data_IF_224036673369
#
_entry.id   IF_224036673369
#
_cell.length_a   1.000
_cell.length_b   1.000
_cell.length_c   1.000
_cell.angle_alpha   90.00
_cell.angle_beta   90.00
_cell.angle_gamma   90.00
#
_symmetry.space_group_name_H-M   'P 1'
#
loop_
_entity.id
_entity.type
_entity.pdbx_description
1 polymer ?
#
# COMPACT_ATOMS: atom_id res chain seq x y z
N UNK A 1 8.62 -4.80 -14.20
CA UNK A 1 8.37 -4.34 -15.85
C UNK A 1 7.26 -5.24 -16.20
N UNK A 2 7.29 -6.46 -16.04
CA UNK A 2 6.75 -7.69 -16.35
C UNK A 2 5.25 -7.55 -15.56
N UNK A 3 5.24 -7.37 -14.36
CA UNK A 3 4.14 -7.24 -13.38
C UNK A 3 3.04 -6.09 -13.45
N UNK A 4 3.59 -4.78 -13.77
CA UNK A 4 3.04 -3.59 -14.41
C UNK A 4 2.43 -3.99 -15.41
N UNK A 5 3.22 -4.58 -16.71
CA UNK A 5 2.85 -4.82 -18.04
C UNK A 5 1.06 -5.87 -17.92
N UNK A 6 1.41 -6.66 -17.25
CA UNK A 6 0.20 -7.85 -16.94
C UNK A 6 -1.04 -6.81 -15.78
N UNK A 7 -0.55 -5.83 -14.99
CA UNK A 7 -1.62 -5.30 -14.45
C UNK A 7 -2.51 -4.13 -15.37
N UNK A 8 -1.54 -3.54 -16.07
CA UNK A 8 -2.10 -2.57 -17.65
C UNK A 8 -3.26 -3.22 -18.30
N UNK A 9 -2.44 -4.24 -19.16
CA UNK A 9 -3.17 -5.58 -19.97
C UNK A 9 -4.82 -5.70 -19.20
N UNK A 10 -4.52 -6.32 -18.32
CA UNK A 10 -5.78 -6.99 -17.47
C UNK A 10 -6.78 -5.64 -16.98
N UNK A 11 -6.17 -4.56 -17.43
CA UNK A 11 -7.24 -3.19 -16.76
C UNK A 11 -7.41 -2.88 -17.89
N UNK A 12 -7.10 -2.44 -19.20
CA UNK A 12 -7.34 -2.30 -20.16
C UNK A 12 -8.10 -3.32 -21.24
N UNK A 13 -8.32 -4.59 -20.83
CA UNK A 13 -8.92 -5.52 -21.19
C UNK A 13 -10.46 -5.50 -20.65
N UNK A 14 -10.79 -5.61 -19.47
CA UNK A 14 -11.92 -5.91 -18.86
C UNK A 14 -12.65 -4.30 -17.76
N UNK A 15 -11.75 -3.33 -17.94
CA UNK A 15 -11.65 -1.82 -16.76
C UNK A 15 -11.21 -1.83 -16.23
N UNK A 16 -11.44 -0.76 -15.00
CA UNK A 16 -11.19 -0.78 -13.68
C UNK A 16 -11.11 -1.67 -12.76
N UNK A 17 -10.13 -1.99 -12.22
CA UNK A 17 -10.57 -3.25 -11.09
C UNK A 17 -11.36 -2.78 -10.03
N UNK A 18 -12.58 -3.64 -9.57
CA UNK A 18 -13.72 -3.62 -8.42
C UNK A 18 -13.37 -3.72 -7.02
N UNK A 19 -12.13 -4.79 -6.70
CA UNK A 19 -12.08 -5.57 -5.85
C UNK A 19 -10.40 -5.97 -5.83
N UNK A 20 -10.05 -6.53 -4.60
CA UNK A 20 -9.02 -7.41 -4.15
C UNK A 20 -9.27 -8.75 -5.50
N UNK A 21 -10.75 -9.09 -4.90
CA UNK A 21 -10.38 -10.90 -5.58
C UNK A 21 -10.81 -10.61 -6.91
N UNK A 22 -10.60 -9.47 -7.52
CA UNK A 22 -11.04 -8.83 -9.16
C UNK A 22 -9.88 -9.00 -9.27
N UNK A 23 -9.20 -8.55 -8.52
CA UNK A 23 -7.63 -8.29 -8.85
C UNK A 23 -6.79 -9.17 -9.32
N UNK A 24 -7.56 -10.09 -8.20
CA UNK A 24 -5.94 -11.59 -8.08
C UNK A 24 -6.75 -12.45 -9.19
N UNK A 25 -7.94 -12.43 -9.48
CA UNK A 25 -8.58 -13.31 -10.80
C UNK A 25 -7.99 -13.21 -11.77
N UNK A 26 -8.12 -12.01 -12.20
CA UNK A 26 -7.58 -11.00 -13.56
C UNK A 26 -6.20 -10.81 -13.87
N UNK A 27 -5.06 -10.61 -13.41
CA UNK A 27 -4.15 -10.31 -13.32
C UNK A 27 -3.29 -11.80 -13.23
N UNK A 28 -2.45 -12.26 -14.12
CA UNK A 28 -1.23 -13.23 -14.71
C UNK A 28 -0.73 -13.13 -13.59
N UNK A 29 -1.12 -14.85 -12.58
CA UNK A 29 -0.49 -15.37 -11.20
C UNK A 29 1.15 -15.48 -11.66
N UNK A 30 1.22 -15.84 -12.69
CA UNK A 30 3.14 -15.77 -13.18
C UNK A 30 3.89 -15.22 -12.87
N UNK A 31 3.34 -13.87 -13.31
CA UNK A 31 3.93 -12.38 -13.33
C UNK A 31 3.77 -11.66 -11.92
N UNK A 32 2.48 -11.99 -11.09
CA UNK A 32 2.64 -11.32 -9.80
C UNK A 32 2.28 -12.22 -8.52
N UNK A 33 3.41 -12.21 -7.64
CA UNK A 33 3.41 -12.44 -6.51
C UNK A 33 3.08 -12.39 -5.39
N UNK A 34 3.04 -12.97 -4.24
CA UNK A 34 1.82 -12.28 -3.24
C UNK A 34 2.93 -10.58 -2.69
N UNK A 35 4.38 -10.85 -2.70
CA UNK A 35 4.40 -9.84 -2.00
C UNK A 35 4.78 -8.75 -2.89
N UNK A 36 4.63 -8.24 -4.31
CA UNK A 36 4.09 -7.43 -5.33
C UNK A 36 3.05 -6.90 -4.70
N UNK A 37 1.88 -8.20 -4.56
CA UNK A 37 0.29 -7.28 -3.79
C UNK A 37 0.19 -6.68 -2.73
N UNK A 38 1.46 -7.54 -1.62
CA UNK A 38 1.51 -6.18 -0.55
C UNK A 38 2.49 -5.46 -0.77
N UNK A 39 3.08 -5.47 -1.38
CA UNK A 39 3.71 -3.82 -1.73
C UNK A 39 2.83 -2.92 -1.79
N UNK A 40 1.56 -3.14 -2.93
CA UNK A 40 1.13 -2.49 -3.43
C UNK A 40 0.02 -1.75 -2.74
N UNK A 41 -0.76 -2.76 -1.77
CA UNK A 41 -1.72 -2.07 -0.49
C UNK A 41 -0.36 -1.51 0.24
N UNK A 42 0.36 -1.67 0.45
CA UNK A 42 1.25 -0.70 1.38
C UNK A 42 1.77 0.88 0.67
N UNK A 43 1.40 0.70 -0.57
CA UNK A 43 1.62 1.98 -1.46
C UNK A 43 0.45 2.89 -1.39
N UNK A 44 -0.69 2.08 -1.32
CA UNK A 44 -2.26 2.26 -1.06
C UNK A 44 -2.47 2.70 -2.85
N UNK A 45 -1.77 1.67 -3.28
CA UNK A 45 -2.83 1.35 -5.06
C UNK A 45 -3.80 0.96 -4.97
N UNK A 46 -4.63 0.54 -3.64
CA UNK A 46 -6.15 0.00 -3.96
C UNK A 46 -6.72 1.15 -2.83
N UNK A 47 -6.31 2.26 -2.66
CA UNK A 47 -7.28 3.46 -1.57
C UNK A 47 -8.27 3.13 -2.40
N UNK A 48 -8.30 3.62 -4.01
CA UNK A 48 -9.60 3.64 -4.54
C UNK A 48 -10.64 2.53 -4.52
N UNK A 49 -10.23 1.71 -4.27
CA UNK A 49 -11.31 0.34 -4.10
C UNK A 49 -12.11 -0.10 -2.46
N UNK A 50 -10.76 0.02 -1.55
CA UNK A 50 -10.78 0.24 -0.25
C UNK A 50 -9.95 0.42 0.32
N UNK A 51 -10.22 1.79 1.61
CA UNK A 51 -9.31 2.68 2.56
C UNK A 51 -8.62 1.95 3.71
N UNK A 52 -8.96 0.19 3.97
CA UNK A 52 -8.50 -0.25 5.02
C UNK A 52 -7.78 -1.03 4.47
N UNK A 53 -6.21 -0.56 4.16
CA UNK A 53 -5.18 -1.51 3.87
C UNK A 53 -4.60 -2.60 4.38
N UNK A 54 -5.19 -2.27 6.06
CA UNK A 54 -4.89 -3.55 7.12
C UNK A 54 -5.85 -4.91 6.43
N UNK A 55 -7.33 -4.27 6.61
CA UNK A 55 -7.84 -5.66 5.74
C UNK A 55 -7.60 -5.90 4.78
N UNK A 56 -7.08 -5.13 3.74
CA UNK A 56 -6.77 -5.97 2.53
C UNK A 56 -5.42 -6.75 2.63
N UNK A 57 -4.63 -6.29 3.51
CA UNK A 57 -3.19 -7.18 3.60
C UNK A 57 -3.65 -8.40 4.14
N UNK A 58 -4.24 -8.28 4.87
CA UNK A 58 -5.00 -9.73 5.56
C UNK A 58 -5.55 -10.71 4.67
N UNK A 59 -6.44 -9.99 4.06
CA UNK A 59 -7.19 -10.49 3.13
C UNK A 59 -6.40 -11.48 1.29
N UNK A 60 -4.96 -10.68 1.38
CA UNK A 60 -3.97 -11.09 0.05
C UNK A 60 -4.30 -13.08 -0.15
N UNK A 61 -3.89 -13.80 1.10
CA UNK A 61 -3.98 -15.27 0.87
C UNK A 61 -4.85 -15.79 0.35
N UNK A 62 -6.64 -15.30 0.93
CA UNK A 62 -7.83 -15.58 0.69
C UNK A 62 -7.99 -14.98 -1.04
N UNK A 63 -7.45 -14.03 -1.46
CA UNK A 63 -7.26 -13.62 -2.75
C UNK A 63 -6.72 -14.57 -3.83
N UNK A 64 -5.12 -14.92 -3.30
CA UNK A 64 -4.76 -15.78 -3.98
C UNK A 64 -5.48 -17.19 -4.24
N UNK A 65 -6.39 -17.76 -3.31
CA UNK A 65 -6.83 -18.63 -2.92
C UNK A 65 -8.18 -18.83 -3.91
N UNK A 66 -8.83 -17.69 -3.92
CA UNK A 66 -10.04 -17.55 -4.31
C UNK A 66 -9.94 -17.67 -6.23
N UNK A 67 -8.53 -16.76 -6.47
CA UNK A 67 -8.86 -16.46 -8.32
C UNK A 67 -7.68 -18.25 -8.52
N UNK A 68 -7.67 -18.93 -7.39
CA UNK A 68 -7.12 -20.56 -7.84
C UNK A 68 -8.18 -21.06 -7.90
N UNK A 69 -9.25 -21.05 -7.12
CA UNK A 69 -10.55 -21.72 -7.03
C UNK A 69 -11.28 -21.41 -8.27
N UNK A 70 -11.64 -20.32 -8.99
CA UNK A 70 -11.81 -19.82 -9.87
C UNK A 70 -11.07 -19.96 -11.20
N UNK A 71 -10.25 -20.34 -11.26
CA UNK A 71 -9.21 -20.52 -12.49
C UNK A 71 -9.52 -22.26 -12.63
N UNK A 72 -9.32 -22.85 -11.91
CA UNK A 72 -9.48 -24.67 -11.80
C UNK A 72 -10.91 -24.96 -11.85
N UNK A 73 -12.01 -24.07 -11.14
CA UNK A 73 -13.52 -24.09 -12.20
C UNK A 73 -14.06 -23.79 -13.69
N UNK A 74 -13.39 -22.85 -14.24
CA UNK A 74 -13.52 -22.19 -15.19
C UNK A 74 -13.16 -23.52 -16.07
N UNK A 75 -11.83 -24.17 -15.67
CA UNK A 75 -11.11 -25.46 -16.89
C UNK A 75 -12.12 -26.34 -16.89
N UNK A 76 -13.48 -26.61 -15.33
CA UNK A 76 -13.84 -27.87 -15.17
C UNK A 76 -15.09 -28.04 -15.86
N UNK A 77 -15.42 -26.05 -16.15
CA UNK A 77 -17.00 -26.40 -17.04
C UNK A 77 -17.06 -26.58 -18.61
N UNK A 78 -15.34 -26.69 -19.24
CA UNK A 78 -15.47 -27.23 -20.65
C UNK A 78 -15.59 -28.24 -20.84
N UNK A 79 -15.68 -29.44 -19.44
CA UNK A 79 -15.87 -30.76 -20.15
C UNK A 79 -17.22 -31.53 -19.84
N UNK A 80 -18.27 -30.47 -19.46
CA UNK A 80 -19.68 -31.41 -18.91
C UNK A 80 -20.54 -30.77 -19.25
N UNK A 81 -20.67 -28.71 -19.84
CA UNK A 81 -21.88 -28.00 -20.17
C UNK A 81 -22.16 -28.46 -21.94
N UNK A 82 -23.00 -29.30 -21.97
CA UNK A 82 -23.81 -29.56 -22.67
C UNK A 82 -25.63 -29.09 -22.76
N UNK A 83 -25.35 -29.34 -21.46
CA UNK A 83 -27.14 -29.19 -21.34
C UNK A 83 -27.13 -28.40 -19.74
N UNK A 84 -26.41 -27.32 -19.33
CA UNK A 84 -27.46 -26.30 -18.54
C UNK A 84 -27.68 -25.10 -18.69
N UNK A 85 -28.64 -24.66 -19.60
CA UNK A 85 -29.42 -23.18 -19.31
C UNK A 85 -29.52 -22.74 -17.58
N UNK A 86 -28.99 -21.68 -17.53
CA UNK A 86 -28.77 -21.17 -16.44
C UNK A 86 -28.99 -21.35 -15.38
N UNK A 87 -27.90 -21.86 -14.47
CA UNK A 87 -27.36 -20.96 -13.56
C UNK A 87 -25.90 -20.38 -13.24
N UNK A 88 -25.81 -18.93 -13.91
CA UNK A 88 -24.67 -18.68 -13.13
C UNK A 88 -23.81 -18.63 -11.73
N UNK A 89 -23.29 -19.05 -11.95
CA UNK A 89 -22.64 -19.10 -10.55
C UNK A 89 -21.69 -18.15 -10.32
N UNK A 90 -22.55 -17.63 -9.70
CA UNK A 90 -21.56 -15.88 -9.29
C UNK A 90 -20.86 -16.73 -8.53
N UNK A 91 -19.85 -17.01 -8.24
CA UNK A 91 -19.04 -17.56 -6.64
C UNK A 91 -18.78 -16.05 -6.16
N UNK A 92 -19.81 -15.91 -5.56
CA UNK A 92 -19.73 -14.57 -4.89
C UNK A 92 -18.41 -14.64 -4.04
N UNK A 93 -17.92 -13.21 -4.05
CA UNK A 93 -16.74 -12.49 -3.79
C UNK A 93 -16.48 -13.20 -2.48
N UNK A 94 -15.57 -13.28 -2.10
CA UNK A 94 -15.41 -13.69 0.18
C UNK A 94 -15.41 -12.08 0.63
N UNK A 95 -16.07 -12.07 1.77
CA UNK A 95 -15.77 -10.62 1.90
C UNK A 95 -14.30 -10.49 2.92
N UNK A 96 -13.98 -9.28 2.69
CA UNK A 96 -12.96 -9.06 3.39
C UNK A 96 -12.17 -9.53 4.80
N UNK A 97 -11.20 -9.53 5.10
CA UNK A 97 -10.97 -9.91 6.87
C UNK A 97 -11.03 -9.17 7.67
N UNK A 98 -11.80 -8.42 8.29
CA UNK A 98 -12.63 -7.27 9.09
C UNK A 98 -10.80 -7.05 10.08
N UNK A 99 -10.31 -6.02 9.81
CA UNK A 99 -9.26 -5.64 10.72
C UNK A 99 -9.46 -4.48 10.83
N UNK A 100 -8.52 -3.70 11.84
CA UNK A 100 -8.59 -2.44 12.89
C UNK A 100 -7.48 -1.98 11.64
N UNK A 101 -8.45 -0.41 11.19
CA UNK A 101 -7.24 -0.11 10.16
C UNK A 101 -6.07 1.08 10.92
N UNK A 102 -5.48 0.56 9.90
CA UNK A 102 -3.65 1.17 10.39
C UNK A 102 -3.73 2.41 11.35
N UNK A 103 -3.15 3.12 12.16
CA UNK A 103 -3.15 4.90 12.32
C UNK A 103 -1.91 4.67 11.47
N UNK A 104 -1.39 6.27 11.57
CA UNK A 104 -1.28 7.35 10.56
C UNK A 104 0.52 6.76 10.60
N UNK A 105 0.71 6.31 11.37
CA UNK A 105 2.43 5.79 11.90
C UNK A 105 2.70 4.97 11.39
N UNK A 106 1.48 3.81 11.25
CA UNK A 106 1.68 2.80 10.82
C UNK A 106 2.01 2.86 9.03
N UNK A 107 1.04 3.22 9.06
CA UNK A 107 0.26 3.59 7.33
C UNK A 107 2.01 3.97 6.45
N UNK A 108 2.20 5.47 7.22
CA UNK A 108 3.78 6.06 6.72
C UNK A 108 4.84 5.17 6.63
N UNK A 109 4.86 3.54 7.55
CA UNK A 109 5.73 3.32 7.85
C UNK A 109 6.08 2.22 6.73
N UNK A 110 4.46 1.41 6.42
CA UNK A 110 4.72 0.75 5.63
C UNK A 110 4.48 1.20 4.31
N UNK A 111 4.33 3.04 3.65
CA UNK A 111 4.29 3.27 2.99
C UNK A 111 6.10 3.50 2.80
N UNK A 112 6.85 3.70 3.14
CA UNK A 112 8.40 4.12 3.28
C UNK A 112 8.87 2.62 3.08
N UNK A 113 8.14 1.47 3.52
CA UNK A 113 8.73 0.00 3.46
C UNK A 113 8.26 -0.53 1.85
N UNK A 114 7.70 0.01 1.10
CA UNK A 114 7.10 -0.33 0.04
C UNK A 114 7.77 0.56 -1.11
N UNK A 115 7.92 2.12 -0.91
CA UNK A 115 8.15 2.65 -1.70
C UNK A 115 9.63 3.63 -1.31
N UNK A 116 10.05 3.47 -0.24
CA UNK A 116 11.51 4.23 0.09
C UNK A 116 10.98 5.43 1.05
N UNK A 117 9.93 6.23 0.55
CA UNK A 117 9.04 7.48 1.05
C UNK A 117 7.78 7.76 1.57
N UNK A 118 7.47 8.60 2.45
CA UNK A 118 6.02 8.77 2.80
C UNK A 118 5.61 9.38 1.55
N UNK A 119 3.66 8.85 1.15
CA UNK A 119 3.11 9.57 0.12
C UNK A 119 2.24 10.28 0.23
N UNK A 120 1.33 9.66 1.90
CA UNK A 120 0.02 10.05 2.11
C UNK A 120 0.22 11.02 3.45
N UNK A 121 1.41 11.56 4.17
CA UNK A 121 1.33 12.50 4.80
C UNK A 121 2.81 12.41 5.48
N UNK A 122 3.58 13.18 6.49
CA UNK A 122 4.47 13.35 6.98
C UNK A 122 4.33 12.90 8.31
N UNK A 123 5.35 12.19 9.15
CA UNK A 123 5.16 11.90 10.29
C UNK A 123 5.26 12.76 11.47
N UNK A 124 5.67 14.18 11.32
CA UNK A 124 5.67 15.05 12.20
C UNK A 124 3.64 15.29 12.18
N UNK A 125 3.01 15.47 10.97
CA UNK A 125 2.15 15.72 10.79
C UNK A 125 1.24 15.58 12.06
N UNK A 126 1.18 14.16 12.85
CA UNK A 126 1.00 14.10 14.07
C UNK A 126 1.00 15.05 14.89
N UNK A 127 2.26 15.30 15.47
CA UNK A 127 2.91 15.94 16.38
C UNK A 127 2.32 17.57 16.00
N UNK A 128 2.26 17.74 14.98
CA UNK A 128 2.57 19.00 14.42
C UNK A 128 1.52 20.51 14.85
N UNK A 129 0.01 19.94 15.70
CA UNK A 129 -0.60 20.78 16.37
C UNK A 129 -0.13 21.22 18.10
N UNK A 130 1.12 20.48 18.36
CA UNK A 130 1.10 20.23 19.39
C UNK A 130 2.68 21.67 19.77
N UNK A 131 3.93 21.11 18.39
CA UNK A 131 4.82 21.88 18.04
C UNK A 131 4.72 23.49 18.01
N UNK A 132 3.62 23.40 17.41
CA UNK A 132 3.49 25.09 16.84
C UNK A 132 3.18 26.12 17.70
N UNK A 133 2.93 25.54 19.23
CA UNK A 133 2.71 26.16 20.38
C UNK A 133 3.90 26.74 20.95
N UNK A 134 5.14 25.93 20.31
CA UNK A 134 6.31 26.26 20.98
C UNK A 134 7.13 27.01 19.66
N UNK A 135 6.95 26.45 18.76
CA UNK A 135 7.52 26.32 17.15
C UNK A 135 6.72 27.50 16.54
N UNK A 136 6.54 28.69 16.46
CA UNK A 136 6.21 29.03 15.19
C UNK A 136 6.68 29.44 14.12
N UNK A 137 7.80 29.52 13.34
CA UNK A 137 8.55 29.22 12.43
C UNK A 137 9.05 27.71 11.92
N UNK A 138 8.45 27.95 10.39
CA UNK A 138 8.87 26.19 9.83
C UNK A 138 10.10 26.19 8.82
N UNK A 139 10.91 25.44 8.56
CA UNK A 139 11.76 25.44 7.60
C UNK A 139 11.86 26.12 6.49
N UNK A 140 11.05 25.84 6.20
CA UNK A 140 10.76 26.86 4.48
C UNK A 140 10.79 28.40 4.59
N UNK A 141 10.59 28.73 5.96
CA UNK A 141 10.41 30.03 6.27
C UNK A 141 11.28 31.18 7.01
N UNK A 142 12.51 30.12 6.55
CA UNK A 142 13.78 30.26 7.14
C UNK A 142 14.20 31.13 6.27
N UNK A 143 14.89 32.69 6.86
CA UNK A 143 15.63 33.45 5.99
C UNK A 143 17.08 33.97 7.17
N UNK A 144 17.63 33.95 6.52
CA UNK A 144 19.21 34.84 6.64
C UNK A 144 19.51 35.96 7.91
N UNK A 145 19.38 35.60 9.09
CA UNK A 145 19.39 36.35 10.32
C UNK A 145 20.52 35.95 11.10
N UNK A 146 21.06 37.08 11.88
CA UNK A 146 21.84 37.10 13.14
C UNK A 146 20.92 36.77 14.72
N UNK A 147 19.24 36.53 14.18
CA UNK A 147 18.67 35.91 15.26
C UNK A 147 18.66 34.24 16.06
N UNK A 148 18.91 34.35 16.93
CA UNK A 148 18.64 33.04 17.26
C UNK A 148 17.42 32.59 16.99
N UNK A 149 16.79 31.46 16.37
CA UNK A 149 16.12 30.61 15.82
C UNK A 149 15.80 29.14 16.79
N UNK A 150 14.57 29.59 16.82
CA UNK A 150 13.80 27.69 17.14
C UNK A 150 13.49 26.82 16.47
N UNK A 151 13.76 25.80 16.15
CA UNK A 151 13.27 25.01 15.07
C UNK A 151 12.60 23.56 15.68
N UNK A 152 11.38 22.70 15.15
CA UNK A 152 11.54 21.65 15.67
C UNK A 152 11.21 20.58 14.68
N UNK A 153 12.11 19.84 14.68
CA UNK A 153 11.85 18.35 13.38
C UNK A 153 11.44 16.81 13.58
N UNK A 154 11.52 16.00 12.96
CA UNK A 154 11.71 14.69 13.11
C UNK A 154 13.24 14.30 13.31
N UNK A 155 13.89 13.47 13.66
CA UNK A 155 15.83 12.99 13.38
C UNK A 155 15.10 11.38 12.72
N UNK A 156 15.09 11.91 11.20
CA UNK A 156 15.34 10.78 10.44
C UNK A 156 16.49 10.08 10.59
N UNK A 157 18.00 10.70 10.46
CA UNK A 157 19.31 9.84 10.40
C UNK A 157 19.97 10.06 11.45
N UNK A 158 20.86 9.88 11.96
CA UNK A 158 21.91 10.19 12.74
C UNK A 158 23.08 9.58 12.42
N UNK A 159 24.14 10.44 11.87
CA UNK A 159 25.19 9.63 11.89
C UNK A 159 26.18 9.92 13.02
N UNK A 160 28.02 9.69 13.47
CA UNK A 160 28.47 9.45 14.44
C UNK A 160 29.78 9.71 13.63
N UNK A 161 30.32 10.85 13.40
CA UNK A 161 31.54 11.32 12.73
C UNK A 161 32.85 11.16 14.28
N UNK A 162 33.49 10.24 14.15
CA UNK A 162 34.66 10.66 15.31
C UNK A 162 35.81 11.16 14.29
N UNK A 163 36.28 12.31 14.83
CA UNK A 163 37.45 12.92 14.33
C UNK A 163 38.39 13.15 15.45
N UNK A 164 39.49 14.01 15.21
CA UNK A 164 40.44 13.92 16.41
C UNK A 164 40.02 14.49 17.42
N UNK A 165 39.01 15.12 16.96
CA UNK A 165 38.26 16.27 18.61
C UNK A 165 37.72 15.98 19.13
N UNK A 166 36.90 15.00 18.98
CA UNK A 166 35.86 14.26 19.64
C UNK A 166 34.78 13.63 18.72
N UNK A 167 34.06 13.06 19.59
CA UNK A 167 32.67 12.41 18.51
C UNK A 167 31.99 13.43 17.79
N UNK A 168 31.40 14.03 17.06
CA UNK A 168 30.44 14.69 16.15
C UNK A 168 28.94 14.17 15.69
N UNK A 169 27.97 14.04 16.66
CA UNK A 169 26.66 13.81 15.40
C UNK A 169 26.09 15.01 14.77
N UNK A 170 25.55 14.65 13.55
CA UNK A 170 25.47 15.00 12.20
C UNK A 170 23.91 14.41 11.77
#
# INVERSE_FOLDING_TARGET
>A
EQAIDAMVAAREADGPFTSLYDFAARVDKQRMNRRTVEALIKAGAFDSIERNRASLMASVERAFDYAAAQAANANQVGLFDMDADAHGSSSQEPELVATVPWGVKERLTQEKTAVGFFLSGHLFDEVSGEVRRFVKMRIGDLVDSLDTLTLAGIVTDLRVISGQRGRLGI
#
